data_IF_846574209614
#
_entry.id   IF_846574209614
#
_cell.length_a   1.000
_cell.length_b   1.000
_cell.length_c   1.000
_cell.angle_alpha   90.00
_cell.angle_beta   90.00
_cell.angle_gamma   90.00
#
_symmetry.space_group_name_H-M   'P 1'
#
loop_
_entity.id
_entity.type
_entity.pdbx_description
1 polymer ?
#
# COMPACT_ATOMS: atom_id res chain seq x y z
N UNK A 1 -11.33 25.89 4.32
CA UNK A 1 -11.37 24.80 3.55
C UNK A 1 -10.42 24.39 3.38
N UNK A 2 -9.60 23.35 3.30
CA UNK A 2 -8.35 23.14 3.36
C UNK A 2 -8.50 21.41 2.11
N UNK A 3 -7.21 22.06 1.14
CA UNK A 3 -6.92 21.04 -0.14
C UNK A 3 -5.99 19.86 0.15
N UNK A 4 -6.70 18.98 -0.39
CA UNK A 4 -6.18 17.87 -0.15
C UNK A 4 -5.57 17.25 -2.15
N UNK A 5 -4.31 16.69 -2.26
CA UNK A 5 -3.79 16.36 -3.75
C UNK A 5 -3.52 14.97 -2.74
N UNK A 6 -4.30 13.44 -4.08
CA UNK A 6 -4.50 12.22 -3.87
C UNK A 6 -3.65 12.09 -4.60
N UNK A 7 -2.44 11.65 -4.96
CA UNK A 7 -1.82 11.00 -6.22
C UNK A 7 -1.82 9.84 -6.23
N UNK A 8 -2.01 8.93 -7.29
CA UNK A 8 -2.33 7.51 -7.41
C UNK A 8 -3.78 7.06 -6.82
N UNK A 9 -4.62 7.65 -7.17
CA UNK A 9 -5.93 8.21 -6.67
C UNK A 9 -7.11 6.56 -7.08
N UNK A 10 -6.58 6.56 -8.68
CA UNK A 10 -7.54 5.47 -9.40
C UNK A 10 -6.86 4.14 -8.44
N UNK A 11 -6.16 3.59 -8.14
CA UNK A 11 -5.44 2.59 -7.60
C UNK A 11 -6.30 2.03 -6.03
N UNK A 12 -5.98 0.41 -5.88
CA UNK A 12 -6.71 0.19 -5.34
C UNK A 12 -7.08 0.64 -3.76
N UNK A 13 -5.66 1.62 -2.68
CA UNK A 13 -5.99 2.08 -2.14
C UNK A 13 -6.09 3.67 -2.40
N UNK A 14 -5.70 4.20 -3.47
CA UNK A 14 -6.44 4.89 -3.97
C UNK A 14 -7.91 5.26 -3.76
N UNK A 15 -8.79 4.81 -4.29
CA UNK A 15 -9.87 5.05 -3.71
C UNK A 15 -10.64 5.22 -2.86
N UNK A 16 -9.60 4.18 -1.56
CA UNK A 16 -10.52 4.17 -0.30
C UNK A 16 -10.01 5.82 0.32
N UNK A 17 -9.22 6.21 -0.26
CA UNK A 17 -8.70 7.97 0.99
C UNK A 17 -9.27 8.41 -0.42
N UNK A 18 -9.93 8.62 -1.52
CA UNK A 18 -11.13 9.62 -1.78
C UNK A 18 -12.40 9.12 -1.26
N UNK A 19 -12.43 7.80 -1.04
CA UNK A 19 -13.74 7.64 -0.01
C UNK A 19 -13.61 8.63 0.89
N UNK A 20 -12.52 8.26 1.80
CA UNK A 20 -13.17 9.15 2.84
C UNK A 20 -12.60 10.23 2.65
N UNK A 21 -11.73 10.94 2.17
CA UNK A 21 -11.44 12.35 1.55
C UNK A 21 -12.54 13.25 1.76
N UNK A 22 -13.60 13.10 0.78
CA UNK A 22 -14.96 13.48 0.47
C UNK A 22 -16.08 12.99 1.28
N UNK A 23 -16.11 12.34 2.53
CA UNK A 23 -16.61 12.53 3.89
C UNK A 23 -15.99 13.89 4.91
N UNK A 24 -15.01 14.27 4.30
CA UNK A 24 -14.81 15.25 5.17
C UNK A 24 -15.64 16.55 4.96
N UNK A 25 -16.05 16.94 5.49
CA UNK A 25 -16.85 18.31 5.15
C UNK A 25 -16.40 19.63 4.88
N UNK A 26 -14.67 19.97 5.61
CA UNK A 26 -14.48 21.15 5.40
C UNK A 26 -12.75 20.65 4.09
N UNK A 27 -12.82 20.26 3.49
CA UNK A 27 -12.15 19.60 2.75
C UNK A 27 -12.07 19.54 1.71
N UNK A 28 -11.70 20.37 0.04
CA UNK A 28 -11.51 20.04 -1.43
C UNK A 28 -10.27 19.07 -1.74
N UNK A 29 -11.29 17.85 -2.35
CA UNK A 29 -10.05 16.71 -2.76
C UNK A 29 -9.95 16.83 -4.34
N UNK A 30 -8.97 16.75 -4.45
CA UNK A 30 -8.23 16.67 -5.71
C UNK A 30 -7.42 15.32 -5.96
N UNK A 31 -8.28 14.38 -7.18
CA UNK A 31 -7.49 13.10 -7.45
C UNK A 31 -6.60 13.18 -8.66
N UNK A 32 -5.49 13.16 -8.05
CA UNK A 32 -3.82 12.79 -9.10
C UNK A 32 -4.25 11.84 -9.96
N UNK A 33 -4.30 11.65 -10.90
CA UNK A 33 -4.18 10.34 -11.95
C UNK A 33 -2.99 10.46 -13.01
N UNK A 34 -3.52 9.72 -14.08
CA UNK A 34 -2.97 9.65 -15.59
C UNK A 34 -4.41 9.89 -15.94
N UNK A 35 -4.33 10.55 -17.42
CA UNK A 35 -5.18 10.10 -18.14
C UNK A 35 -5.93 9.03 -19.00
N UNK A 36 -5.10 8.02 -18.95
CA UNK A 36 -5.51 6.63 -19.07
C UNK A 36 -6.25 5.83 -17.59
N UNK A 37 -6.55 6.66 -16.38
CA UNK A 37 -7.19 6.15 -15.41
C UNK A 37 -8.05 5.96 -15.30
N UNK A 38 -9.19 5.02 -14.95
CA UNK A 38 -10.35 4.76 -14.63
C UNK A 38 -11.03 5.15 -13.66
N UNK A 39 -11.86 5.89 -13.47
CA UNK A 39 -13.03 6.26 -12.66
C UNK A 39 -14.01 5.48 -12.38
N UNK A 40 -13.88 4.63 -12.29
CA UNK A 40 -15.12 3.42 -11.97
C UNK A 40 -14.77 2.84 -10.31
N UNK A 41 -14.47 3.63 -9.78
CA UNK A 41 -14.30 3.27 -7.52
C UNK A 41 -14.12 4.97 -7.46
N UNK A 42 -14.03 5.63 -8.32
CA UNK A 42 -14.07 7.25 -7.60
C UNK A 42 -15.70 7.37 -7.13
N UNK A 43 -15.49 8.20 -6.11
CA UNK A 43 -16.67 8.56 -5.39
C UNK A 43 -17.37 9.93 -6.29
N UNK A 44 -18.89 9.63 -6.60
CA UNK A 44 -19.63 9.84 -7.56
C UNK A 44 -19.88 11.94 -7.70
N UNK A 45 -19.33 12.73 -6.55
CA UNK A 45 -19.25 13.75 -6.48
C UNK A 45 -17.53 14.35 -5.27
N UNK A 46 -17.97 15.23 -5.08
CA UNK A 46 -17.16 16.03 -4.08
C UNK A 46 -15.52 15.92 -4.42
N UNK A 47 -14.70 15.86 -5.61
CA UNK A 47 -13.72 15.87 -5.85
C UNK A 47 -13.43 16.32 -7.27
N UNK A 48 -12.54 16.91 -7.64
CA UNK A 48 -11.52 17.34 -8.53
C UNK A 48 -11.02 16.45 -8.91
N UNK A 49 -11.45 15.84 -10.43
CA UNK A 49 -9.96 15.04 -11.52
C UNK A 49 -9.13 16.28 -11.66
N UNK A 50 -7.80 15.72 -11.57
CA UNK A 50 -6.67 16.23 -11.91
C UNK A 50 -5.40 15.31 -12.75
N UNK A 51 -5.16 15.35 -14.46
CA UNK A 51 -4.32 14.81 -14.96
C UNK A 51 -2.99 15.24 -14.80
N UNK A 52 -2.11 14.13 -14.60
CA UNK A 52 -1.25 14.21 -15.15
C UNK A 52 0.13 13.69 -15.95
N UNK A 53 0.61 14.01 -16.67
CA UNK A 53 1.60 13.32 -17.25
C UNK A 53 3.31 13.30 -16.28
N UNK A 54 3.15 11.84 -15.39
CA UNK A 54 4.61 11.67 -14.37
C UNK A 54 5.75 11.66 -15.24
N UNK A 55 5.58 11.13 -16.05
CA UNK A 55 6.75 10.86 -16.87
C UNK A 55 7.44 12.06 -17.58
N UNK A 56 6.45 13.66 -17.35
CA UNK A 56 6.76 14.80 -18.40
C UNK A 56 6.91 15.95 -16.98
N UNK A 57 8.34 16.21 -16.47
CA UNK A 57 8.54 17.09 -15.55
C UNK A 57 7.73 18.23 -15.79
N UNK A 58 7.43 19.62 -16.83
CA UNK A 58 7.18 19.70 -17.61
C UNK A 58 5.63 20.05 -16.93
N UNK A 59 5.03 19.02 -17.41
CA UNK A 59 3.49 18.80 -17.28
C UNK A 59 3.52 18.76 -15.61
N UNK A 60 4.08 17.99 -14.95
CA UNK A 60 3.95 17.90 -13.00
C UNK A 60 3.88 19.76 -12.30
N UNK A 61 5.20 19.73 -13.36
CA UNK A 61 5.09 22.16 -12.70
C UNK A 61 3.84 22.72 -13.42
N UNK A 62 3.49 22.26 -14.23
CA UNK A 62 2.30 23.10 -14.90
C UNK A 62 1.15 22.88 -14.13
N UNK A 63 0.56 21.73 -14.03
CA UNK A 63 -0.34 20.84 -13.54
C UNK A 63 -0.39 21.65 -11.81
N UNK A 64 0.68 21.70 -11.07
CA UNK A 64 0.37 21.95 -9.57
C UNK A 64 0.07 23.46 -9.69
N UNK A 65 0.71 24.19 -10.41
CA UNK A 65 1.05 24.92 -10.79
C UNK A 65 -0.46 26.16 -11.01
N UNK A 66 -1.24 25.56 -12.12
CA UNK A 66 -2.44 26.01 -12.65
C UNK A 66 -3.76 25.26 -12.18
N UNK A 67 -3.76 24.21 -11.35
CA UNK A 67 -4.87 23.44 -10.52
C UNK A 67 -5.13 23.81 -9.52
N UNK A 68 -4.98 25.31 -9.07
CA UNK A 68 -5.57 25.87 -8.03
C UNK A 68 -5.35 27.50 -8.56
N UNK A 69 -6.45 28.29 -7.77
CA UNK A 69 -6.24 29.30 -8.38
C UNK A 69 -4.78 30.29 -8.01
N UNK A 70 -4.88 31.51 -8.35
CA UNK A 70 -3.60 32.35 -7.99
C UNK A 70 -3.55 32.34 -6.75
N UNK A 71 -2.28 32.57 -6.06
CA UNK A 71 -1.93 32.56 -4.86
C UNK A 71 -2.43 31.59 -3.85
N UNK A 72 -2.96 30.64 -4.49
CA UNK A 72 -3.25 29.15 -3.34
C UNK A 72 -2.96 27.88 -3.58
N UNK A 73 -2.09 26.98 -2.28
CA UNK A 73 -1.29 26.27 -2.08
C UNK A 73 -2.20 25.04 -1.95
N UNK A 74 -1.62 24.03 -2.04
CA UNK A 74 -1.32 22.69 -1.30
C UNK A 74 -1.61 22.57 0.36
N UNK A 75 -2.52 22.27 1.13
CA UNK A 75 -2.50 22.12 2.51
C UNK A 75 -1.47 20.57 2.53
N UNK A 76 -2.49 19.65 1.91
CA UNK A 76 -1.84 18.24 2.15
C UNK A 76 -2.10 17.41 0.92
N UNK A 77 -0.99 16.90 0.61
CA UNK A 77 -0.68 15.67 -0.18
C UNK A 77 -0.38 14.42 -0.16
N UNK A 78 -1.11 13.87 -0.35
CA UNK A 78 -0.80 11.81 -0.35
C UNK A 78 -0.53 11.48 -1.42
N UNK A 79 0.30 10.89 -1.36
CA UNK A 79 1.51 10.38 -2.53
C UNK A 79 1.35 8.88 -2.46
N UNK A 80 0.81 8.20 -3.37
CA UNK A 80 0.25 6.99 -3.55
C UNK A 80 0.50 6.13 -4.42
N UNK A 81 1.10 6.79 -5.04
CA UNK A 81 1.57 6.33 -6.48
C UNK A 81 3.17 5.34 -6.20
N UNK A 82 2.42 4.20 -7.00
CA UNK A 82 4.07 2.95 -6.58
C UNK A 82 3.05 1.54 -7.24
N UNK A 83 4.00 0.92 -7.69
CA UNK A 83 3.60 -0.66 -8.27
C UNK A 83 4.46 -1.41 -7.06
N UNK A 84 3.90 -2.23 -7.09
CA UNK A 84 3.94 -3.53 -6.36
C UNK A 84 4.29 -4.64 -7.24
N UNK A 85 4.22 -4.90 -8.90
CA UNK A 85 4.70 -5.63 -9.44
C UNK A 85 5.28 -5.22 -10.80
N UNK A 86 6.73 -5.62 -11.27
CA UNK A 86 6.57 -4.56 -12.45
C UNK A 86 7.23 -6.05 -13.39
N UNK A 87 7.60 -5.39 -14.29
CA UNK A 87 7.90 -6.05 -15.83
C UNK A 87 9.46 -6.39 -15.66
N UNK A 88 10.15 -5.46 -15.59
CA UNK A 88 11.72 -5.21 -15.45
C UNK A 88 11.94 -4.87 -14.16
N UNK A 89 12.73 -5.46 -13.53
CA UNK A 89 13.17 -4.95 -12.33
C UNK A 89 13.39 -3.39 -11.90
N UNK A 90 14.28 -2.80 -13.61
CA UNK A 90 14.46 -1.36 -13.10
C UNK A 90 13.18 -0.52 -13.11
N UNK A 91 11.89 -0.88 -13.08
CA UNK A 91 10.52 -0.60 -13.55
C UNK A 91 10.29 -0.36 -11.63
N UNK A 92 11.06 -1.05 -10.95
CA UNK A 92 10.84 -0.68 -9.75
C UNK A 92 10.93 0.43 -9.22
N UNK A 93 12.42 1.00 -9.35
CA UNK A 93 13.37 2.28 -9.30
C UNK A 93 12.56 3.26 -10.05
N UNK A 94 12.44 3.09 -11.24
CA UNK A 94 11.77 4.44 -11.88
C UNK A 94 10.33 4.71 -11.31
N UNK A 95 9.05 3.55 -10.80
CA UNK A 95 8.13 3.66 -10.74
C UNK A 95 7.97 4.34 -9.03
N UNK A 96 8.36 3.52 -8.79
CA UNK A 96 8.57 4.30 -6.80
C UNK A 96 9.68 5.38 -6.58
N UNK A 97 10.69 5.39 -7.20
CA UNK A 97 11.45 6.44 -6.66
C UNK A 97 11.30 7.70 -7.62
N UNK A 98 12.10 7.12 -9.05
CA UNK A 98 12.11 8.04 -9.97
C UNK A 98 11.13 9.33 -10.36
N UNK A 99 9.61 8.83 -10.16
CA UNK A 99 8.40 9.65 -10.54
C UNK A 99 8.55 10.05 -9.25
N UNK A 100 8.65 9.93 -7.97
CA UNK A 100 8.32 10.48 -6.62
C UNK A 100 9.26 11.73 -6.89
N UNK A 101 10.59 11.56 -7.29
CA UNK A 101 11.83 12.57 -7.14
C UNK A 101 11.39 13.49 -8.39
N UNK A 102 10.94 13.57 -9.35
CA UNK A 102 10.54 14.27 -10.51
C UNK A 102 9.23 15.28 -9.58
N UNK A 103 8.18 14.84 -9.05
CA UNK A 103 7.38 15.52 -8.33
C UNK A 103 7.80 16.04 -7.01
N UNK A 104 8.54 15.97 -6.47
CA UNK A 104 9.15 16.17 -5.36
C UNK A 104 9.91 17.90 -5.63
N UNK A 105 10.98 17.70 -6.59
CA UNK A 105 11.74 18.81 -7.71
C UNK A 105 11.33 19.65 -8.33
N UNK A 106 9.56 19.13 -8.54
CA UNK A 106 8.71 19.87 -9.50
C UNK A 106 7.95 20.95 -8.27
N UNK A 107 7.51 20.53 -6.60
CA UNK A 107 7.34 21.29 -5.86
C UNK A 107 8.05 22.00 -5.28
N UNK A 108 9.27 21.83 -5.57
CA UNK A 108 10.59 22.86 -4.55
C UNK A 108 10.73 23.64 -6.19
N UNK A 109 10.65 23.17 -7.41
CA UNK A 109 10.70 24.35 -8.08
C UNK A 109 9.58 25.23 -8.11
N UNK A 110 8.36 25.16 -8.39
CA UNK A 110 7.51 25.95 -8.20
C UNK A 110 6.40 26.62 -6.99
N UNK A 111 7.25 26.30 -5.86
CA UNK A 111 7.04 26.75 -4.79
C UNK A 111 5.97 26.30 -3.73
N UNK A 112 5.14 25.28 -4.26
CA UNK A 112 3.81 24.49 -4.03
C UNK A 112 4.38 23.61 -3.37
N UNK A 113 4.98 23.78 -2.37
CA UNK A 113 5.12 22.74 -1.48
C UNK A 113 4.29 22.73 -0.19
N UNK A 114 3.47 21.69 0.27
CA UNK A 114 2.46 21.36 0.79
C UNK A 114 2.68 21.78 2.39
N UNK A 115 2.14 22.30 3.67
CA UNK A 115 1.68 21.94 4.97
C UNK A 115 2.45 20.18 5.19
N UNK A 116 1.87 19.80 4.87
CA UNK A 116 2.20 17.92 5.02
C UNK A 116 1.60 17.02 3.50
N UNK A 117 2.82 16.13 3.84
CA UNK A 117 3.13 15.50 2.88
C UNK A 117 2.99 14.07 2.84
N UNK A 118 2.01 13.19 2.72
CA UNK A 118 2.08 11.51 3.33
C UNK A 118 2.22 10.67 2.31
N UNK A 119 3.22 10.11 2.43
CA UNK A 119 4.01 8.85 1.66
C UNK A 119 3.84 7.80 1.95
N UNK A 120 3.06 6.93 1.27
CA UNK A 120 2.44 5.63 1.01
C UNK A 120 3.85 4.47 0.87
N UNK A 121 4.16 4.58 1.48
CA UNK A 121 5.55 3.47 1.95
C UNK A 121 5.36 2.08 2.21
N UNK A 122 5.89 0.69 2.61
CA UNK A 122 5.78 -0.55 2.63
C UNK A 122 6.78 -0.95 3.91
N UNK A 123 6.07 -1.90 4.94
CA UNK A 123 7.07 -2.70 5.39
C UNK A 123 7.83 -3.40 4.80
N UNK A 124 8.31 -3.52 3.54
CA UNK A 124 8.84 -4.33 2.66
C UNK A 124 10.07 -3.15 2.81
N UNK A 125 10.24 -1.93 2.63
CA UNK A 125 11.49 -1.17 3.02
C UNK A 125 12.23 -1.52 4.19
N UNK A 126 11.67 -1.99 4.98
CA UNK A 126 12.52 -2.83 6.20
C UNK A 126 13.52 -4.03 5.84
N UNK A 127 12.45 -4.81 5.22
CA UNK A 127 12.95 -5.79 4.91
C UNK A 127 12.73 -7.14 5.96
N UNK A 128 13.17 -8.19 5.71
CA UNK A 128 12.61 -9.27 6.94
C UNK A 128 13.12 -9.81 8.42
N UNK A 129 11.62 -9.73 9.51
CA UNK A 129 12.13 -9.65 10.62
C UNK A 129 12.74 -10.63 11.08
N UNK A 130 13.39 -11.00 12.23
CA UNK A 130 13.89 -12.21 12.80
C UNK A 130 12.68 -13.00 13.03
N UNK A 131 13.20 -14.81 12.13
CA UNK A 131 12.61 -15.46 11.81
C UNK A 131 12.30 -16.64 13.34
N UNK A 132 13.30 -16.06 14.22
CA UNK A 132 13.42 -16.65 15.48
C UNK A 132 12.22 -16.09 16.50
N UNK A 133 13.08 -14.98 17.15
CA UNK A 133 12.34 -14.27 18.42
C UNK A 133 10.91 -13.81 17.42
N UNK A 134 10.73 -13.42 16.70
CA UNK A 134 9.69 -12.66 15.95
C UNK A 134 8.88 -11.25 16.50
N UNK A 135 10.28 -10.73 17.05
CA UNK A 135 9.84 -9.41 17.89
C UNK A 135 9.58 -8.54 16.53
N UNK A 136 8.54 -7.74 16.76
CA UNK A 136 7.59 -6.88 16.33
C UNK A 136 8.84 -5.33 15.20
N UNK A 137 8.89 -5.07 14.15
CA UNK A 137 9.12 -4.27 13.64
C UNK A 137 8.81 -2.99 14.38
N UNK A 138 10.51 -2.09 14.76
CA UNK A 138 9.70 -0.55 15.00
C UNK A 138 10.70 0.14 14.07
N UNK A 139 10.20 1.73 14.23
CA UNK A 139 10.89 2.45 13.06
C UNK A 139 12.17 2.82 13.26
N UNK A 140 12.70 2.49 14.86
CA UNK A 140 13.99 2.88 14.95
C UNK A 140 15.15 1.62 14.46
N UNK A 141 14.91 0.70 14.37
CA UNK A 141 15.39 -0.43 13.55
C UNK A 141 16.26 -0.14 11.73
N UNK A 142 17.26 -0.67 11.90
CA UNK A 142 18.08 -0.02 10.39
C UNK A 142 17.16 -1.30 9.37
N UNK A 143 17.07 -0.07 8.47
CA UNK A 143 16.25 -0.79 7.45
C UNK A 143 17.52 -2.19 6.51
N UNK A 144 16.59 -2.92 5.84
CA UNK A 144 17.70 -4.24 5.43
C UNK A 144 16.76 -4.91 4.40
N UNK A 145 16.25 -3.91 3.07
CA UNK A 145 15.11 -4.65 2.09
C UNK A 145 16.20 -5.91 1.89
N UNK A 146 15.41 -6.70 1.20
CA UNK A 146 15.55 -7.97 0.24
C UNK A 146 15.22 -8.33 -0.80
N UNK A 147 14.20 -7.25 -1.38
CA UNK A 147 13.36 -7.26 -2.63
C UNK A 147 13.36 -5.97 -3.00
N UNK A 148 13.55 -6.30 -4.48
CA UNK A 148 13.70 -4.92 -5.33
C UNK A 148 12.10 -3.94 -4.82
N UNK A 149 11.04 -4.06 -4.87
CA UNK A 149 10.24 -3.49 -4.17
C UNK A 149 10.48 -2.73 -3.30
N UNK A 150 10.98 -3.44 -1.96
CA UNK A 150 11.21 -3.03 -0.77
C UNK A 150 12.63 -1.91 -0.52
N UNK A 151 13.54 -2.25 -1.57
CA UNK A 151 14.57 -1.19 -1.91
C UNK A 151 14.68 -0.15 -2.76
N UNK A 152 13.12 -0.09 -4.07
CA UNK A 152 12.84 1.16 -3.99
C UNK A 152 12.17 2.33 -3.26
N UNK A 153 11.31 1.20 -2.26
CA UNK A 153 10.43 1.74 -1.41
C UNK A 153 11.38 2.83 -0.41
N UNK A 154 12.55 1.99 0.23
CA UNK A 154 13.18 2.78 1.20
C UNK A 154 14.23 4.05 0.20
N UNK A 155 14.79 3.67 -1.43
CA UNK A 155 14.77 4.75 -1.82
C UNK A 155 14.48 5.99 -1.76
N UNK A 156 13.00 5.76 -1.75
CA UNK A 156 11.89 6.88 -1.80
C UNK A 156 11.96 7.65 -0.51
N UNK A 157 12.02 6.45 0.79
CA UNK A 157 11.61 7.15 1.80
C UNK A 157 13.49 7.84 1.83
N UNK A 158 14.51 7.62 1.62
CA UNK A 158 15.70 8.37 1.32
C UNK A 158 15.62 9.78 0.39
N UNK A 159 15.41 9.73 -0.28
CA UNK A 159 15.07 11.09 -1.34
C UNK A 159 14.24 11.88 -0.29
N UNK A 160 13.32 11.50 0.36
CA UNK A 160 11.60 12.28 0.88
C UNK A 160 13.04 13.28 2.26
N UNK A 161 13.63 12.31 2.97
CA UNK A 161 14.95 12.80 3.97
C UNK A 161 15.59 13.29 3.70
N UNK A 162 15.98 13.66 2.62
CA UNK A 162 16.97 14.83 1.44
C UNK A 162 16.76 15.74 1.54
N UNK A 163 15.37 15.96 1.11
CA UNK A 163 14.67 17.09 0.39
C UNK A 163 14.08 17.95 1.72
N UNK A 164 13.32 18.73 1.56
CA UNK A 164 13.10 19.75 2.61
C UNK A 164 11.82 19.52 2.45
N UNK A 165 11.06 19.04 2.01
CA UNK A 165 9.51 18.10 1.97
C UNK A 165 9.02 17.89 3.40
N UNK A 166 7.86 18.40 4.19
CA UNK A 166 7.00 18.32 5.21
C UNK A 166 6.85 16.75 5.47
N UNK A 167 7.28 15.83 4.95
CA UNK A 167 6.74 14.30 4.69
C UNK A 167 6.50 13.82 6.49
N UNK A 168 5.84 13.15 5.83
CA UNK A 168 4.88 11.98 6.67
C UNK A 168 5.10 10.54 6.32
N UNK A 169 5.79 9.28 6.62
CA UNK A 169 6.00 7.98 6.15
C UNK A 169 5.02 7.36 6.51
N UNK A 170 4.44 6.37 5.68
CA UNK A 170 3.44 5.19 6.37
C UNK A 170 3.92 4.26 5.92
N UNK A 171 4.90 2.95 6.96
CA UNK A 171 5.01 1.71 6.57
C UNK A 171 4.46 0.90 6.81
N UNK A 172 3.31 0.60 5.68
CA UNK A 172 1.94 -0.62 5.60
C UNK A 172 2.76 -1.51 5.58
N UNK A 173 2.01 -2.33 5.99
CA UNK A 173 1.54 -4.03 6.12
C UNK A 173 1.18 -4.56 4.82
N UNK A 174 0.74 -5.64 5.08
CA UNK A 174 -0.37 -6.16 4.02
C UNK A 174 -1.98 -5.59 4.09
N UNK A 175 -1.97 -4.48 3.31
CA UNK A 175 -3.31 -3.70 2.68
C UNK A 175 -4.10 -4.89 2.29
N UNK A 176 -5.26 -4.92 2.58
CA UNK A 176 -6.29 -5.74 2.47
C UNK A 176 -7.75 -5.01 2.71
N UNK A 177 -8.58 -5.56 1.43
CA UNK A 177 -10.02 -5.00 2.10
C UNK A 177 -10.91 -5.31 0.50
N UNK A 178 -12.09 -4.46 0.02
CA UNK A 178 -12.82 -4.41 -0.91
C UNK A 178 -11.74 -4.09 -2.25
N UNK A 179 -11.80 -4.20 -3.36
CA UNK A 179 -11.39 -3.85 -4.43
C UNK A 179 -9.78 -4.49 -4.28
N UNK A 180 -9.22 -5.35 -3.79
CA UNK A 180 -7.46 -5.74 -3.36
C UNK A 180 -7.66 -6.88 -4.43
N UNK A 181 -6.97 -6.74 -5.14
CA UNK A 181 -6.77 -8.46 -6.03
C UNK A 181 -5.75 -9.27 -5.58
N UNK A 182 -5.07 -9.09 -4.56
CA UNK A 182 -4.13 -9.93 -4.62
C UNK A 182 -4.37 -10.92 -3.09
N UNK A 183 -5.44 -10.15 -1.95
CA UNK A 183 -5.93 -11.29 -1.30
C UNK A 183 -6.93 -11.53 -1.52
N UNK A 184 -7.69 -11.61 -2.82
CA UNK A 184 -9.29 -12.09 -3.44
C UNK A 184 -8.85 -13.25 -4.05
N UNK A 185 -7.62 -13.20 -4.74
CA UNK A 185 -6.95 -14.71 -5.20
C UNK A 185 -6.39 -15.69 -3.68
N UNK A 186 -6.29 -15.15 -2.91
CA UNK A 186 -5.92 -15.77 -1.59
C UNK A 186 -7.72 -16.46 -1.39
N UNK A 187 -8.51 -15.97 -1.18
CA UNK A 187 -9.75 -15.75 -0.58
C UNK A 187 -10.64 -17.02 -1.16
N UNK A 188 -10.47 -16.73 -2.77
CA UNK A 188 -10.62 -17.74 -3.72
C UNK A 188 -10.07 -18.79 -3.73
N UNK A 189 -9.20 -19.37 -3.30
CA UNK A 189 -8.11 -20.23 -3.54
C UNK A 189 -8.60 -21.30 -1.76
N UNK A 190 -8.52 -20.74 -1.44
CA UNK A 190 -9.29 -20.59 0.53
C UNK A 190 -10.91 -21.40 0.40
N UNK A 191 -11.88 -20.26 -0.84
CA UNK A 191 -13.16 -20.93 -1.11
C UNK A 191 -12.87 -22.21 -1.89
N UNK A 192 -12.21 -22.59 -2.77
CA UNK A 192 -12.24 -23.87 -3.31
C UNK A 192 -11.10 -24.91 -2.76
N UNK A 193 -10.80 -24.69 -1.29
CA UNK A 193 -10.91 -25.62 -0.15
C UNK A 193 -9.12 -25.73 -0.58
N UNK A 194 -8.26 -25.15 -0.50
CA UNK A 194 -7.07 -24.90 -0.09
C UNK A 194 -6.46 -23.78 -0.10
N UNK A 195 -5.50 -24.00 0.96
CA UNK A 195 -4.43 -22.63 1.60
C UNK A 195 -2.80 -22.76 1.41
N UNK A 196 -2.52 -22.23 0.66
CA UNK A 196 -1.49 -22.23 0.05
C UNK A 196 -0.47 -21.27 0.53
N UNK A 197 0.72 -22.14 1.19
CA UNK A 197 1.81 -21.55 2.07
C UNK A 197 3.10 -21.92 1.93
N UNK A 198 3.98 -20.79 2.26
CA UNK A 198 5.31 -21.34 1.63
C UNK A 198 6.76 -21.66 2.56
N UNK A 199 6.88 -22.84 2.70
CA UNK A 199 7.57 -23.55 3.65
C UNK A 199 7.15 -23.88 4.59
N UNK A 200 7.70 -24.62 5.75
CA UNK A 200 6.94 -25.38 6.70
C UNK A 200 7.46 -24.64 8.13
N UNK A 201 7.96 -23.57 8.24
CA UNK A 201 8.24 -22.99 9.78
C UNK A 201 6.86 -21.69 9.78
N UNK A 202 6.30 -21.65 11.33
CA UNK A 202 5.21 -20.79 11.45
C UNK A 202 6.07 -19.08 10.63
N UNK A 203 4.61 -18.49 10.25
CA UNK A 203 5.12 -17.38 9.22
C UNK A 203 4.07 -16.21 10.52
N UNK A 204 4.59 -15.19 10.84
CA UNK A 204 3.41 -13.93 11.89
C UNK A 204 3.59 -12.83 10.32
N UNK A 205 2.16 -12.70 10.23
CA UNK A 205 1.83 -11.42 9.82
C UNK A 205 0.59 -10.34 10.20
N UNK A 206 1.30 -9.41 10.13
CA UNK A 206 0.56 -7.93 10.51
C UNK A 206 -0.46 -7.79 9.10
N UNK A 207 -1.88 -7.18 9.31
CA UNK A 207 -2.57 -6.59 8.27
C UNK A 207 -2.59 -5.05 8.18
N UNK A 208 -3.34 -4.19 7.44
CA UNK A 208 -4.12 -3.36 7.79
C UNK A 208 -5.35 -3.19 6.62
N UNK A 209 -6.69 -2.47 7.08
CA UNK A 209 -7.59 -2.88 6.33
C UNK A 209 -7.66 -1.20 5.78
N UNK A 210 -7.88 -1.50 4.50
CA UNK A 210 -7.83 -0.49 3.29
C UNK A 210 -8.42 0.83 4.23
N UNK A 211 -9.73 0.98 4.45
CA UNK A 211 -10.74 2.14 5.39
C UNK A 211 -9.95 2.30 6.35
N UNK A 212 -9.58 1.75 7.20
CA UNK A 212 -8.90 2.15 8.71
C UNK A 212 -7.29 2.89 7.98
N UNK A 213 -6.41 2.45 6.94
CA UNK A 213 -5.20 2.92 6.51
C UNK A 213 -6.01 4.72 5.67
N UNK A 214 -6.68 4.34 5.14
CA UNK A 214 -7.22 5.67 4.68
C UNK A 214 -7.35 6.73 6.06
N UNK A 215 -8.15 6.07 7.27
CA UNK A 215 -8.55 7.01 8.76
C UNK A 215 -7.11 7.42 8.98
N UNK A 216 -6.41 6.45 9.23
CA UNK A 216 -5.00 6.69 9.58
C UNK A 216 -4.20 8.06 8.65
N UNK A 217 -4.72 8.01 7.39
CA UNK A 217 -3.94 8.90 6.56
C UNK A 217 -3.98 10.27 7.05
N UNK A 218 -5.51 10.59 7.26
CA UNK A 218 -6.52 11.87 7.39
C UNK A 218 -6.17 12.02 8.75
N UNK A 219 -6.18 11.31 10.15
CA UNK A 219 -5.41 11.52 11.35
C UNK A 219 -4.40 12.45 11.29
N UNK A 220 -3.25 11.00 10.75
CA UNK A 220 -2.13 11.59 10.52
C UNK A 220 -1.69 13.29 9.93
N UNK A 221 -2.70 13.76 8.80
CA UNK A 221 -2.45 14.21 8.27
C UNK A 221 -3.36 15.83 9.23
N UNK A 222 -3.71 15.59 9.70
CA UNK A 222 -4.33 16.73 10.88
C UNK A 222 -3.50 16.31 11.90
N UNK A 223 -2.89 15.70 13.20
CA UNK A 223 -2.37 15.49 14.01
C UNK A 223 -0.73 14.87 14.05
N UNK A 224 -0.22 14.43 13.50
CA UNK A 224 1.26 13.74 13.17
C UNK A 224 1.99 14.92 13.24
N UNK A 225 3.03 14.87 14.13
CA UNK A 225 4.33 16.15 13.28
C UNK A 225 5.06 15.63 12.07
N UNK A 226 5.21 16.26 11.04
CA UNK A 226 6.41 16.09 9.96
C UNK A 226 7.84 15.47 10.45
N UNK A 227 8.51 14.92 9.31
CA UNK A 227 9.50 14.03 9.64
C UNK A 227 9.59 13.35 9.89
N UNK A 228 8.53 12.58 9.73
CA UNK A 228 8.45 11.04 10.60
C UNK A 228 8.16 10.22 10.03
N UNK A 229 8.33 8.94 10.50
CA UNK A 229 8.13 7.43 9.89
C UNK A 229 7.10 6.89 10.68
N UNK A 230 5.89 6.15 10.47
CA UNK A 230 5.35 5.24 11.14
C UNK A 230 5.05 4.11 10.53
N UNK A 231 5.18 3.09 11.47
CA UNK A 231 4.56 1.66 10.87
C UNK A 231 3.10 1.50 11.07
N UNK A 232 2.57 1.25 10.42
CA UNK A 232 0.34 1.51 10.20
C UNK A 232 -0.11 -0.11 9.88
N UNK A 233 -0.28 -0.62 10.86
CA UNK A 233 -0.93 -1.93 10.50
C UNK A 233 -2.09 -2.26 12.02
N UNK A 234 -2.90 -3.47 12.14
CA UNK A 234 -3.23 -3.98 12.90
C UNK A 234 -2.78 -4.26 14.23
N UNK A 235 -2.66 -3.88 15.11
CA UNK A 235 -1.85 -4.02 16.45
C UNK A 235 -1.51 -5.63 16.53
N UNK A 236 -2.19 -6.49 16.22
CA UNK A 236 -2.25 -8.01 16.02
C UNK A 236 -1.70 -8.65 14.82
N UNK A 237 -0.46 -9.37 15.40
CA UNK A 237 -0.12 -10.46 14.86
C UNK A 237 -0.83 -12.25 14.32
N UNK A 238 -0.92 -12.72 13.36
CA UNK A 238 -1.67 -13.66 13.11
C UNK A 238 -0.60 -14.63 12.26
N UNK A 239 -0.80 -15.77 12.60
CA UNK A 239 -0.20 -17.29 12.21
C UNK A 239 -1.14 -17.42 10.71
N UNK A 240 -0.50 -17.92 9.52
CA UNK A 240 -1.44 -18.44 8.94
C UNK A 240 -2.40 -19.47 9.45
N UNK A 241 -2.46 -20.50 9.97
CA UNK A 241 -3.51 -20.72 10.92
C UNK A 241 -4.26 -20.23 11.21
N UNK A 242 -4.50 -19.11 12.05
CA UNK A 242 -5.38 -18.32 12.42
C UNK A 242 -5.71 -17.63 11.27
N UNK A 243 -5.49 -16.87 10.47
CA UNK A 243 -5.62 -16.31 9.04
C UNK A 243 -6.74 -17.46 8.17
N UNK A 244 -6.52 -18.46 8.02
CA UNK A 244 -6.80 -19.87 7.63
C UNK A 244 -8.52 -19.72 8.13
N UNK A 245 -8.37 -19.84 9.73
CA UNK A 245 -9.34 -19.96 10.53
C UNK A 245 -10.31 -19.11 10.67
N UNK A 246 -9.93 -17.99 9.94
CA UNK A 246 -10.91 -16.77 10.15
C UNK A 246 -11.30 -16.70 8.78
N UNK A 247 -10.76 -16.98 7.78
CA UNK A 247 -11.61 -17.22 6.36
C UNK A 247 -11.98 -18.53 5.81
N UNK A 248 -11.83 -19.20 6.61
CA UNK A 248 -13.19 -20.44 6.70
C UNK A 248 -14.20 -20.47 7.43
N UNK A 249 -14.25 -19.57 8.35
CA UNK A 249 -15.28 -19.31 9.16
C UNK A 249 -16.02 -18.37 8.16
N UNK A 250 -16.26 -17.75 7.75
CA UNK A 250 -16.65 -16.39 6.58
C UNK A 250 -17.19 -17.33 5.54
N UNK A 251 -16.55 -18.17 4.65
CA UNK A 251 -16.60 -18.83 3.59
C UNK A 251 -17.56 -20.31 4.12
N UNK A 252 -17.91 -20.50 5.20
CA UNK A 252 -18.74 -21.53 5.57
C UNK A 252 -18.38 -22.58 5.35
N UNK A 253 -16.73 -22.99 5.23
CA UNK A 253 -15.88 -23.76 4.86
C UNK A 253 -15.62 -24.95 6.29
N UNK A 254 -15.99 -26.42 6.52
CA UNK A 254 -15.73 -27.12 7.37
C UNK A 254 -14.42 -27.22 7.47
N UNK A 255 -13.89 -27.80 6.20
CA UNK A 255 -12.02 -27.77 5.73
C UNK A 255 -11.36 -26.56 4.84
N UNK A 256 -10.18 -26.30 5.49
CA UNK A 256 -9.38 -25.97 3.98
C UNK A 256 -8.13 -26.35 4.00
N UNK A 257 -7.48 -27.33 2.97
CA UNK A 257 -6.56 -28.26 3.07
C UNK A 257 -5.09 -26.93 2.87
N UNK A 258 -4.06 -27.22 3.99
CA UNK A 258 -3.02 -26.25 3.81
C UNK A 258 -2.38 -27.07 2.86
N UNK A 259 -1.53 -26.57 1.98
CA UNK A 259 -0.99 -26.80 1.33
C UNK A 259 0.82 -26.31 1.52
N UNK A 260 1.52 -26.78 2.04
CA UNK A 260 3.06 -25.92 2.20
C UNK A 260 3.68 -26.64 1.06
N UNK A 261 4.18 -25.51 0.62
CA UNK A 261 5.16 -25.78 -0.99
C UNK A 261 6.36 -25.49 -0.34
N UNK A 262 7.12 -26.27 -0.82
CA UNK A 262 8.72 -26.51 -0.18
C UNK A 262 9.30 -24.94 -0.96
N UNK A 263 10.33 -24.20 0.16
CA UNK A 263 11.05 -23.49 -0.43
C UNK A 263 11.80 -23.51 -2.40
N UNK A 264 12.39 -24.72 -2.29
CA UNK A 264 12.72 -24.69 -3.86
C UNK A 264 11.53 -24.82 -4.72
N UNK A 265 10.84 -25.32 -4.25
CA UNK A 265 9.39 -25.35 -5.42
C UNK A 265 8.89 -24.02 -5.93
N UNK A 266 8.60 -23.33 -4.65
CA UNK A 266 8.08 -22.39 -4.67
C UNK A 266 9.02 -20.78 -5.30
N UNK A 267 10.37 -20.88 -5.74
CA UNK A 267 11.29 -20.68 -6.28
C UNK A 267 11.05 -21.02 -7.72
N UNK A 268 11.26 -22.51 -8.32
CA UNK A 268 11.21 -22.40 -9.51
C UNK A 268 9.80 -21.72 -9.82
N UNK A 269 8.86 -22.21 -9.29
CA UNK A 269 7.71 -21.43 -10.22
C UNK A 269 7.59 -19.81 -10.34
N UNK A 270 7.90 -19.50 -9.33
CA UNK A 270 7.91 -18.03 -9.45
C UNK A 270 8.66 -17.59 -9.86
N UNK A 271 9.88 -18.61 -10.24
CA UNK A 271 10.81 -18.03 -11.92
C UNK A 271 10.05 -18.43 -13.01
N UNK A 272 9.45 -19.43 -12.99
CA UNK A 272 8.66 -19.85 -14.56
C UNK A 272 7.72 -18.98 -14.57
N UNK A 273 6.89 -18.62 -13.79
CA UNK A 273 5.91 -17.12 -13.77
C UNK A 273 5.92 -16.08 -14.27
N UNK A 274 7.72 -15.93 -13.58
CA UNK A 274 8.09 -14.49 -14.03
C UNK A 274 8.60 -14.59 -15.80
N UNK A 275 8.81 -15.34 -16.54
CA UNK A 275 9.59 -15.49 -17.59
C UNK A 275 8.21 -15.37 -18.59
N UNK A 276 7.33 -16.50 -17.94
CA UNK A 276 5.70 -16.27 -18.62
C UNK A 276 5.25 -14.70 -18.83
N UNK A 277 5.30 -14.06 -17.54
CA UNK A 277 4.83 -13.17 -17.63
C UNK A 277 5.85 -12.05 -18.66
N UNK A 278 7.07 -11.69 -18.75
CA UNK A 278 8.17 -11.81 -19.57
C UNK A 278 7.46 -11.84 -21.16
N UNK A 279 7.40 -12.69 -21.48
CA UNK A 279 6.84 -13.31 -22.61
C UNK A 279 5.63 -12.93 -23.07
N UNK A 280 5.00 -12.54 -22.09
CA UNK A 280 2.94 -12.01 -22.22
C UNK A 280 3.50 -10.62 -22.38
N UNK A 281 4.30 -10.05 -21.99
CA UNK A 281 4.15 -8.59 -21.67
C UNK A 281 3.47 -7.68 -20.74
N UNK A 282 2.90 -9.10 -19.78
CA UNK A 282 2.17 -8.45 -18.68
C UNK A 282 2.70 -9.03 -17.12
N UNK A 283 2.94 -8.41 -15.99
CA UNK A 283 3.84 -8.61 -14.86
C UNK A 283 2.85 -9.81 -14.17
N UNK A 284 3.76 -11.28 -13.80
CA UNK A 284 3.00 -12.21 -13.15
C UNK A 284 3.04 -11.53 -11.64
N UNK A 285 2.07 -12.31 -10.98
CA UNK A 285 1.76 -11.83 -9.39
C UNK A 285 2.58 -12.92 -8.93
N UNK A 286 3.25 -14.02 -9.05
CA UNK A 286 3.57 -14.81 -8.46
C UNK A 286 5.28 -14.81 -8.94
N UNK A 287 6.54 -13.83 -8.70
CA UNK A 287 7.81 -13.77 -9.50
C UNK A 287 8.44 -13.73 -8.26
N UNK A 288 9.65 -13.85 -8.79
CA UNK A 288 11.04 -14.00 -7.85
C UNK A 288 11.20 -13.20 -6.46
N UNK A 289 10.79 -11.69 -7.04
CA UNK A 289 10.59 -10.92 -5.58
C UNK A 289 9.53 -11.00 -4.64
N UNK A 290 8.33 -11.34 -5.25
CA UNK A 290 7.32 -12.18 -4.69
C UNK A 290 7.96 -12.82 -3.58
N UNK A 291 8.37 -14.24 -4.04
CA UNK A 291 9.06 -15.24 -3.74
C UNK A 291 9.81 -14.70 -2.23
N UNK A 292 10.68 -13.74 -2.37
CA UNK A 292 11.62 -13.05 -1.58
C UNK A 292 10.67 -12.67 -0.03
N UNK A 293 9.74 -12.04 -0.36
CA UNK A 293 8.19 -11.62 0.58
C UNK A 293 7.89 -12.66 1.58
N UNK A 294 7.09 -13.46 0.50
CA UNK A 294 6.53 -15.07 0.96
C UNK A 294 7.28 -15.90 2.00
N UNK A 295 8.95 -16.26 1.76
CA UNK A 295 9.71 -17.10 1.81
C UNK A 295 10.18 -16.64 3.41
N UNK A 296 9.79 -15.33 4.10
CA UNK A 296 9.90 -14.83 5.52
C UNK A 296 9.13 -15.03 6.49
N UNK A 297 9.41 -15.30 7.41
CA UNK A 297 8.62 -15.78 8.76
C UNK A 297 7.89 -14.98 9.24
N UNK A 298 8.84 -13.82 9.59
CA UNK A 298 8.34 -12.78 10.20
C UNK A 298 7.75 -11.03 9.81
N UNK A 299 6.75 -10.68 9.86
CA UNK A 299 6.56 -9.61 9.45
C UNK A 299 4.97 -8.70 10.19
N UNK A 300 6.07 -9.30 11.50
CA UNK A 300 4.90 -8.55 12.69
C UNK A 300 5.45 -6.88 12.68
N UNK A 301 4.82 -5.99 13.06
CA UNK A 301 5.31 -4.65 13.30
C UNK A 301 4.27 -4.12 14.36
N UNK A 302 5.17 -3.61 15.40
CA UNK A 302 4.83 -2.27 16.45
C UNK A 302 4.28 -1.19 15.50
N UNK A 303 3.13 -0.68 16.05
CA UNK A 303 2.29 0.62 15.97
C UNK A 303 1.84 0.86 17.06
N UNK A 304 3.04 1.15 18.36
CA UNK A 304 2.32 2.10 19.42
C UNK A 304 2.80 3.57 18.98
N UNK A 305 3.85 3.77 17.82
CA UNK A 305 4.19 4.98 17.47
C UNK A 305 3.07 5.78 17.23
N UNK A 306 2.38 4.92 15.86
CA UNK A 306 1.41 5.89 16.01
C UNK A 306 0.48 5.99 16.53
N UNK A 307 -0.24 5.20 17.71
CA UNK A 307 -1.18 5.41 18.32
C UNK A 307 -0.73 6.54 19.40
N UNK A 308 0.80 6.62 20.25
CA UNK A 308 1.10 7.48 21.07
C UNK A 308 1.28 8.97 20.46
N UNK A 309 1.38 8.62 18.79
CA UNK A 309 2.01 10.46 18.57
C UNK A 309 0.62 10.99 18.01
N UNK A 310 -0.19 10.38 17.22
CA UNK A 310 -1.25 10.94 16.88
C UNK A 310 -2.68 10.09 16.99
N UNK A 311 -2.26 9.59 17.78
CA UNK A 311 -4.25 8.51 18.20
C UNK A 311 -4.50 7.76 17.25
N UNK A 312 -3.45 7.17 16.32
CA UNK A 312 -3.96 6.25 15.54
C UNK A 312 -4.08 4.41 16.18
N UNK A 313 -5.21 3.51 16.04
CA UNK A 313 -5.26 2.55 16.06
C UNK A 313 -6.24 1.61 15.08
N UNK A 314 -6.04 0.95 14.41
CA UNK A 314 -6.89 0.09 13.47
C UNK A 314 -7.91 -0.44 14.56
N UNK A 315 -9.35 -0.13 14.00
CA UNK A 315 -10.44 -0.37 14.50
C UNK A 315 -11.04 -1.51 13.91
N UNK A 316 -10.97 -2.08 12.54
CA UNK A 316 -11.16 -3.39 12.30
C UNK A 316 -10.45 -4.22 12.49
N UNK A 317 -10.66 -4.94 13.07
CA UNK A 317 -10.26 -6.46 13.77
C UNK A 317 -9.98 -7.43 11.64
N UNK A 318 -8.62 -8.04 11.67
CA UNK A 318 -8.88 -9.26 10.59
C UNK A 318 -10.10 -9.54 10.30
N UNK A 319 -10.36 -10.11 11.42
CA UNK A 319 -11.70 -10.89 11.10
C UNK A 319 -13.42 -10.65 10.33
N UNK A 320 -13.76 -8.88 10.92
CA UNK A 320 -14.66 -8.10 10.58
C UNK A 320 -14.15 -7.34 9.07
N UNK A 321 -12.88 -6.79 8.66
CA UNK A 321 -12.63 -6.71 7.22
C UNK A 321 -12.34 -8.04 6.52
N UNK A 322 -12.18 -9.36 6.63
CA UNK A 322 -12.44 -10.29 6.00
C UNK A 322 -13.96 -10.50 5.46
N UNK A 323 -14.86 -10.29 6.55
CA UNK A 323 -16.15 -10.61 6.23
C UNK A 323 -16.74 -9.59 5.24
N UNK A 324 -16.00 -8.26 5.40
CA UNK A 324 -16.63 -7.08 4.45
C UNK A 324 -15.92 -7.10 3.35
N UNK A 325 -14.78 -7.49 2.93
CA UNK A 325 -13.77 -7.80 1.86
C UNK A 325 -14.66 -8.97 0.94
N UNK A 326 -14.83 -10.16 1.42
CA UNK A 326 -15.90 -11.27 0.75
C UNK A 326 -17.09 -10.94 0.40
N UNK A 327 -17.85 -10.19 1.40
CA UNK A 327 -19.21 -9.74 0.90
C UNK A 327 -19.24 -9.16 -0.17
N UNK A 328 -18.20 -8.36 -0.07
CA UNK A 328 -17.67 -6.96 -1.41
C UNK A 328 -17.41 -7.69 -2.93
N UNK A 329 -16.52 -8.80 -2.38
CA UNK A 329 -16.65 -9.64 -3.71
C UNK A 329 -17.46 -10.46 -4.27
N UNK A 330 -18.19 -10.74 -3.42
CA UNK A 330 -19.63 -11.38 -3.90
C UNK A 330 -20.65 -10.64 -4.53
N UNK A 331 -20.63 -9.35 -3.66
CA UNK A 331 -21.37 -8.02 -4.85
C UNK A 331 -21.39 -7.91 -5.84
N UNK A 332 -19.87 -7.64 -6.07
CA UNK A 332 -19.29 -7.27 -7.04
C UNK A 332 -18.91 -8.89 -8.32
N UNK A 333 -19.29 -9.64 -7.83
CA UNK A 333 -19.34 -10.60 -8.66
C UNK A 333 -17.86 -11.32 -9.41
N UNK A 334 -16.85 -11.17 -8.61
CA UNK A 334 -15.19 -11.73 -8.26
C UNK A 334 -15.34 -12.91 -7.24
N UNK A 335 -16.38 -12.89 -6.59
CA UNK A 335 -16.23 -14.33 -6.37
C UNK A 335 -18.04 -14.96 -6.65
N UNK A 336 -17.94 -16.26 -6.65
CA UNK A 336 -19.54 -16.81 -6.60
C UNK A 336 -19.78 -17.99 -5.60
#
# INVERSE_FOLDING_TARGET
>A
MKRVLIIGAGGFLGSHLLEKAVAISDLEVYAGVRESTSDKWFPKSGLTRVNFDFEDPADVERVLTTTLPEGERWDWIIYNLGATKCLRYKDFDHINHDLLRTFVEALERTGMMPEKFLYISSLSAMGPGDPRSYTPFNESMIPQPNTRYGASKLKAEMLLQMHSVPYIIFRCTGIYGPRDHDYFLMFDAMRKGFDFSVGFRKQMLTFIYAPDLAEAAFLALEKAPTKEVYNIAEPRAYSQAEFRKIVAKKLEKKVIVPVKVPLWGTKAVSWICEKIGVVRGKPSTLNTDKYNIMKQRNWSADTRKAKETFGFSAQTPLSQGVDESIDWYRKEGWMK
#
